data_IF_369717759835
#
_entry.id   IF_369717759835
#
_cell.length_a   1.000
_cell.length_b   1.000
_cell.length_c   1.000
_cell.angle_alpha   90.00
_cell.angle_beta   90.00
_cell.angle_gamma   90.00
#
_symmetry.space_group_name_H-M   'P 1'
#
loop_
_entity.id
_entity.type
_entity.pdbx_description
1 polymer ?
#
# COMPACT_ATOMS: atom_id res chain seq x y z
N UNK A 1 -20.32 -22.82 13.13
CA UNK A 1 -20.32 -21.14 12.55
C UNK A 1 -19.11 -20.83 11.87
N UNK A 2 -19.09 -21.39 10.41
CA UNK A 2 -17.97 -20.15 9.80
C UNK A 2 -18.41 -18.84 9.87
N UNK A 3 -17.41 -18.34 10.77
CA UNK A 3 -17.45 -16.89 10.50
C UNK A 3 -16.71 -16.68 9.40
N UNK A 4 -17.13 -16.33 8.32
CA UNK A 4 -16.11 -16.13 7.23
C UNK A 4 -16.26 -14.54 7.35
N UNK A 5 -14.79 -14.28 7.30
CA UNK A 5 -14.18 -13.00 7.72
C UNK A 5 -14.79 -12.27 6.73
N UNK A 6 -15.43 -11.34 7.21
CA UNK A 6 -16.22 -10.25 6.37
C UNK A 6 -15.13 -9.05 5.81
N UNK A 7 -14.63 -9.17 4.49
CA UNK A 7 -14.16 -8.43 3.68
C UNK A 7 -14.79 -7.62 2.60
N UNK A 8 -16.14 -8.00 2.64
CA UNK A 8 -16.75 -7.10 1.87
C UNK A 8 -17.21 -6.08 2.07
N UNK A 9 -17.45 -5.59 3.48
CA UNK A 9 -17.58 -3.78 3.81
C UNK A 9 -15.97 -3.46 3.69
N UNK A 10 -15.45 -3.67 3.90
CA UNK A 10 -14.26 -3.08 3.66
C UNK A 10 -13.31 -2.63 2.50
N UNK A 11 -13.97 -3.89 1.41
CA UNK A 11 -13.67 -3.74 0.38
C UNK A 11 -14.51 -2.43 -0.32
N UNK A 12 -16.23 -2.24 0.01
CA UNK A 12 -16.72 -1.30 -0.61
C UNK A 12 -16.33 0.38 0.17
N UNK A 13 -15.97 -0.08 1.53
CA UNK A 13 -15.81 1.04 1.85
C UNK A 13 -14.25 1.98 1.36
N UNK A 14 -13.43 1.32 1.15
CA UNK A 14 -12.53 1.14 0.47
C UNK A 14 -12.43 1.81 -1.17
N UNK A 15 -12.99 0.99 -1.66
CA UNK A 15 -13.68 1.54 -3.05
C UNK A 15 -14.02 2.55 -3.18
N UNK A 16 -15.36 3.32 -2.02
CA UNK A 16 -15.86 4.95 -1.41
C UNK A 16 -14.57 5.73 -1.16
N UNK A 17 -13.82 5.53 -0.46
CA UNK A 17 -12.78 6.26 0.21
C UNK A 17 -12.11 6.30 -0.89
N UNK A 18 -11.69 5.77 -2.29
CA UNK A 18 -10.92 6.36 -3.38
C UNK A 18 -11.79 6.93 -4.45
N UNK A 19 -13.15 6.59 -4.58
CA UNK A 19 -13.82 7.56 -5.34
C UNK A 19 -14.12 8.77 -4.77
N UNK A 20 -14.16 8.83 -3.46
CA UNK A 20 -14.65 10.36 -2.77
C UNK A 20 -13.12 11.32 -3.23
N UNK A 21 -12.15 10.45 -3.00
CA UNK A 21 -10.63 11.09 -3.29
C UNK A 21 -11.09 12.46 -4.83
N UNK A 22 -11.76 11.90 -6.02
CA UNK A 22 -12.25 12.30 -7.53
C UNK A 22 -13.35 13.69 -7.14
N UNK A 23 -13.72 13.62 -5.84
CA UNK A 23 -15.21 14.51 -5.89
C UNK A 23 -15.09 15.43 -4.40
N UNK A 24 -15.19 16.81 -4.91
CA UNK A 24 -14.89 17.99 -4.16
C UNK A 24 -15.83 17.78 -2.82
N UNK A 25 -15.98 16.86 -2.48
CA UNK A 25 -17.01 16.45 -1.19
C UNK A 25 -16.41 16.63 0.45
N UNK A 26 -14.66 17.03 0.68
CA UNK A 26 -14.06 16.91 1.01
C UNK A 26 -14.07 18.63 2.41
N UNK A 27 -14.43 18.15 3.47
CA UNK A 27 -14.47 19.59 4.60
C UNK A 27 -13.23 19.95 4.65
N UNK A 28 -13.26 21.15 4.78
CA UNK A 28 -11.94 22.02 5.35
C UNK A 28 -11.28 21.37 6.23
N UNK A 29 -9.49 20.88 5.73
CA UNK A 29 -8.99 20.55 6.82
C UNK A 29 -8.58 21.31 7.80
N UNK A 30 -7.35 20.67 8.76
CA UNK A 30 -6.74 21.72 9.46
C UNK A 30 -5.99 22.78 9.31
N UNK A 31 -5.99 22.85 7.73
CA UNK A 31 -4.90 24.42 7.54
C UNK A 31 -5.57 24.50 5.81
N UNK A 32 -7.02 24.79 6.26
CA UNK A 32 -7.94 25.21 5.36
C UNK A 32 -7.55 24.65 3.78
N UNK A 33 -6.92 23.53 3.59
CA UNK A 33 -6.32 22.67 2.90
C UNK A 33 -7.59 21.62 2.35
N UNK A 34 -8.49 21.72 1.32
CA UNK A 34 -9.66 20.31 1.11
C UNK A 34 -8.77 19.35 0.53
N UNK A 35 -7.50 19.29 0.39
CA UNK A 35 -6.73 18.47 -0.73
C UNK A 35 -5.93 17.38 0.66
N UNK A 36 -5.91 18.35 1.76
CA UNK A 36 -5.18 17.04 2.92
C UNK A 36 -6.44 16.06 3.37
N UNK A 37 -7.54 16.76 3.69
CA UNK A 37 -8.70 15.97 4.01
C UNK A 37 -8.96 14.71 2.59
N UNK A 38 -8.73 15.36 1.75
CA UNK A 38 -8.92 14.38 0.79
C UNK A 38 -7.66 13.16 0.84
N UNK A 39 -6.54 13.18 1.25
CA UNK A 39 -5.81 12.61 1.30
C UNK A 39 -5.99 11.50 2.57
N UNK A 40 -6.42 12.16 3.59
CA UNK A 40 -6.72 11.20 5.33
C UNK A 40 -7.68 10.32 4.76
N UNK A 41 -8.70 10.71 3.87
CA UNK A 41 -9.75 9.43 2.76
C UNK A 41 -9.58 8.63 2.16
N UNK A 42 -9.02 9.14 1.74
CA UNK A 42 -7.99 8.28 0.37
C UNK A 42 -6.87 7.17 1.13
N UNK A 43 -6.04 7.53 2.18
CA UNK A 43 -5.25 6.87 2.87
C UNK A 43 -6.24 5.70 3.53
N UNK A 44 -7.45 6.34 4.56
CA UNK A 44 -8.03 5.26 4.64
C UNK A 44 -8.68 4.38 3.99
N UNK A 45 -9.57 4.49 2.65
CA UNK A 45 -9.48 3.87 1.58
C UNK A 45 -8.53 3.06 1.04
N UNK A 46 -7.14 2.85 0.81
CA UNK A 46 -6.89 2.38 0.70
C UNK A 46 -5.90 1.19 1.79
N UNK A 47 -5.95 1.71 3.04
CA UNK A 47 -5.78 0.93 4.11
C UNK A 47 -7.10 0.06 4.08
N UNK A 48 -8.32 0.61 3.73
CA UNK A 48 -9.61 -0.74 3.89
C UNK A 48 -9.48 -1.74 3.02
N UNK A 49 -8.91 -1.36 1.47
CA UNK A 49 -8.74 -2.46 0.63
C UNK A 49 -7.67 -3.38 0.88
N UNK A 50 -6.59 -2.96 1.85
CA UNK A 50 -5.50 -4.13 1.85
C UNK A 50 -5.69 -4.79 2.80
N UNK A 51 -6.95 -4.22 4.10
CA UNK A 51 -7.21 -5.48 4.89
C UNK A 51 -8.11 -6.16 4.40
N UNK A 52 -8.89 -6.06 3.44
CA UNK A 52 -10.19 -6.41 2.41
C UNK A 52 -9.29 -7.88 1.85
N UNK A 53 -8.43 -7.44 0.94
CA UNK A 53 -7.88 -8.16 0.64
C UNK A 53 -7.21 -9.21 1.16
N UNK A 54 -6.46 -8.71 2.29
CA UNK A 54 -5.13 -9.79 3.06
C UNK A 54 -6.59 -10.55 3.64
N UNK A 55 -7.60 -10.54 4.44
CA UNK A 55 -8.47 -11.18 4.93
C UNK A 55 -8.92 -12.14 3.82
N UNK A 56 -9.31 -11.46 2.68
CA UNK A 56 -9.99 -12.36 1.06
C UNK A 56 -8.86 -13.85 1.20
N UNK A 57 -7.50 -13.20 1.27
CA UNK A 57 -6.42 -13.86 0.82
C UNK A 57 -5.47 -15.08 2.15
N UNK A 58 -5.63 -14.88 3.09
CA UNK A 58 -5.39 -15.23 4.47
C UNK A 58 -6.37 -15.69 5.07
N UNK A 59 -7.64 -15.48 5.19
CA UNK A 59 -8.42 -15.67 5.90
C UNK A 59 -8.35 -15.67 7.76
N UNK A 60 -7.48 -15.24 7.81
CA UNK A 60 -6.82 -14.57 9.48
C UNK A 60 -7.48 -12.84 9.23
N UNK A 61 -7.11 -12.89 10.75
CA UNK A 61 -7.45 -11.29 11.30
C UNK A 61 -5.55 -10.91 11.34
N UNK A 62 -5.29 -10.25 10.36
CA UNK A 62 -4.15 -9.69 10.76
C UNK A 62 -4.08 -8.38 9.61
N UNK A 63 -2.60 -7.85 9.97
CA UNK A 63 -2.26 -6.43 8.96
C UNK A 63 -0.94 -7.28 8.68
N UNK A 64 0.05 -7.74 8.73
CA UNK A 64 0.83 -7.92 8.03
C UNK A 64 1.58 -9.66 7.90
N UNK A 65 1.70 -10.13 6.55
CA UNK A 65 1.89 -11.15 6.05
C UNK A 65 3.65 -11.34 6.82
N UNK A 66 3.66 -12.12 7.76
CA UNK A 66 5.34 -12.56 8.33
C UNK A 66 5.83 -13.27 7.37
N UNK A 67 7.32 -13.36 7.76
CA UNK A 67 8.34 -13.78 6.51
C UNK A 67 8.17 -15.30 6.24
N UNK A 68 7.50 -15.97 7.59
CA UNK A 68 7.29 -17.24 7.35
C UNK A 68 5.98 -17.91 6.36
N UNK A 69 5.00 -16.80 5.64
CA UNK A 69 4.35 -16.83 4.83
C UNK A 69 4.60 -16.51 3.27
N UNK A 70 6.07 -16.85 2.81
CA UNK A 70 6.60 -16.13 2.01
C UNK A 70 6.85 -17.16 1.18
N UNK A 71 6.33 -17.84 0.16
CA UNK A 71 7.28 -18.94 -0.44
C UNK A 71 8.36 -19.53 -0.37
N UNK A 72 8.78 -18.46 -1.20
CA UNK A 72 10.19 -18.50 -1.87
C UNK A 72 11.16 -16.68 -1.48
N UNK A 73 11.59 -16.74 -0.07
CA UNK A 73 12.02 -15.45 0.12
C UNK A 73 13.42 -14.90 -0.97
N UNK A 74 14.17 -16.25 -1.26
CA UNK A 74 15.11 -15.42 -1.98
C UNK A 74 15.27 -14.69 -3.70
N UNK A 75 13.89 -15.29 -4.20
CA UNK A 75 13.68 -14.47 -5.49
C UNK A 75 12.23 -13.37 -5.28
N UNK A 76 11.76 -13.81 -4.44
CA UNK A 76 10.29 -12.70 -4.06
C UNK A 76 11.44 -11.31 -3.19
N UNK A 77 12.39 -11.38 -2.68
CA UNK A 77 13.13 -9.62 -2.30
C UNK A 77 13.03 -8.64 -3.76
N UNK A 78 13.65 -9.83 -4.84
CA UNK A 78 14.04 -8.79 -5.91
C UNK A 78 12.56 -7.69 -6.05
N UNK A 79 11.96 -9.04 -6.36
CA UNK A 79 10.22 -8.23 -6.97
C UNK A 79 10.33 -7.45 -6.09
N UNK A 80 9.63 -7.51 -5.01
CA UNK A 80 8.92 -6.56 -4.27
C UNK A 80 9.93 -4.87 -4.13
N UNK A 81 11.57 -5.55 -4.39
CA UNK A 81 12.40 -4.30 -4.68
C UNK A 81 11.51 -3.77 -5.86
N UNK A 82 11.67 -3.98 -7.01
CA UNK A 82 11.41 -4.08 -8.22
C UNK A 82 10.29 -3.42 -8.40
N UNK A 83 8.89 -4.09 -7.41
CA UNK A 83 7.87 -3.35 -7.47
C UNK A 83 7.77 -2.29 -7.12
N UNK A 84 8.30 -1.87 -5.85
CA UNK A 84 9.01 -0.51 -4.92
C UNK A 84 9.47 0.49 -5.35
N UNK A 85 10.13 0.52 -6.74
CA UNK A 85 10.79 1.38 -7.34
C UNK A 85 10.25 1.61 -8.63
N UNK A 86 9.22 0.52 -9.08
CA UNK A 86 8.82 0.67 -10.53
C UNK A 86 7.42 1.90 -9.74
N UNK A 87 6.76 1.34 -8.41
CA UNK A 87 6.10 2.35 -7.62
C UNK A 87 6.30 4.42 -7.63
N UNK A 88 7.90 4.28 -7.56
CA UNK A 88 8.48 5.64 -7.34
C UNK A 88 8.38 6.04 -8.62
N UNK A 89 8.90 5.58 -9.35
CA UNK A 89 8.62 6.06 -10.81
C UNK A 89 7.44 6.62 -11.14
N UNK A 90 6.35 6.51 -10.75
CA UNK A 90 4.81 6.28 -11.50
C UNK A 90 4.57 7.90 -11.29
N UNK A 91 4.91 8.38 -10.23
CA UNK A 91 4.70 10.02 -10.13
C UNK A 91 5.40 10.73 -10.98
N UNK A 92 6.88 10.75 -11.32
CA UNK A 92 7.41 11.05 -12.00
C UNK A 92 7.28 11.06 -13.59
N UNK A 93 6.50 9.53 -13.87
CA UNK A 93 6.47 9.74 -14.73
C UNK A 93 4.63 10.34 -15.60
N UNK A 94 3.66 10.41 -14.63
CA UNK A 94 2.24 11.56 -14.47
C UNK A 94 2.89 12.76 -14.62
N UNK A 95 3.76 13.57 -14.01
CA UNK A 95 4.31 14.51 -14.15
C UNK A 95 4.94 15.07 -15.55
N UNK A 96 5.47 13.94 -16.25
CA UNK A 96 6.28 13.76 -17.35
C UNK A 96 5.33 14.06 -19.04
N UNK A 97 3.93 12.92 -18.43
CA UNK A 97 3.19 13.45 -19.27
C UNK A 97 2.22 14.31 -19.12
N UNK A 98 2.28 15.23 -18.19
CA UNK A 98 1.12 16.63 -17.66
C UNK A 98 -0.39 15.95 -17.45
N UNK A 99 -0.37 14.32 -16.95
CA UNK A 99 -1.55 14.31 -16.69
C UNK A 99 -2.38 14.42 -15.18
N UNK A 100 -2.77 16.30 -15.18
CA UNK A 100 -2.62 16.74 -14.09
C UNK A 100 -4.41 17.17 -13.82
N UNK A 101 -4.60 17.42 -15.06
CA UNK A 101 -6.46 17.62 -14.69
C UNK A 101 -7.60 16.31 -14.43
N UNK A 102 -7.12 15.23 -13.87
CA UNK A 102 -7.72 14.33 -13.67
C UNK A 102 -7.62 13.41 -12.25
N UNK A 103 -6.41 13.70 -12.35
CA UNK A 103 -5.93 12.77 -10.88
C UNK A 103 -5.88 13.76 -9.16
N UNK A 104 -6.15 13.24 -8.38
CA UNK A 104 -6.01 13.46 -7.27
C UNK A 104 -4.99 13.69 -6.96
N UNK A 105 -4.82 15.28 -6.22
CA UNK A 105 -3.35 15.98 -6.06
C UNK A 105 -2.43 14.56 -4.67
N UNK A 106 -3.36 14.39 -3.78
CA UNK A 106 -2.39 13.26 -3.17
C UNK A 106 -2.06 12.06 -3.48
N UNK A 107 -2.70 11.63 -5.03
CA UNK A 107 -2.03 10.51 -5.78
C UNK A 107 -0.75 10.15 -5.78
N UNK A 108 0.18 10.99 -6.22
CA UNK A 108 1.53 11.06 -5.74
C UNK A 108 2.20 11.10 -4.50
N UNK A 109 1.62 11.45 -3.70
CA UNK A 109 2.30 10.71 -2.41
C UNK A 109 1.48 10.06 -2.30
N UNK A 110 0.64 8.92 -2.50
CA UNK A 110 0.07 7.25 -2.38
C UNK A 110 1.18 6.58 -2.74
N UNK A 111 1.23 7.00 -3.78
CA UNK A 111 2.62 6.32 -4.92
C UNK A 111 3.83 6.12 -4.68
N UNK A 112 4.53 7.39 -3.72
CA UNK A 112 5.51 7.20 -3.36
C UNK A 112 5.64 6.50 -1.98
N UNK A 113 4.55 6.21 -0.94
CA UNK A 113 4.65 5.65 0.20
C UNK A 113 4.17 4.60 0.04
N UNK A 114 3.77 4.46 -0.92
CA UNK A 114 3.84 2.39 -1.09
C UNK A 114 5.17 2.18 -1.87
N UNK A 115 5.53 2.43 -2.65
CA UNK A 115 6.77 2.11 -3.71
C UNK A 115 8.22 2.24 -2.44
N UNK A 116 8.12 3.32 -1.31
CA UNK A 116 9.20 3.30 0.03
C UNK A 116 8.56 2.04 0.58
N UNK A 117 7.74 2.24 1.17
CA UNK A 117 7.31 0.70 1.95
C UNK A 117 8.24 -0.44 1.57
N UNK A 118 7.56 -0.51 -0.13
CA UNK A 118 7.93 -1.84 -0.41
C UNK A 118 9.54 -1.70 -0.52
N UNK A 119 10.22 -0.81 -1.30
CA UNK A 119 11.09 -0.46 -1.28
C UNK A 119 12.04 -1.28 0.06
N UNK A 120 11.73 -0.47 1.48
CA UNK A 120 12.44 -0.93 2.73
C UNK A 120 11.87 -2.15 2.84
N UNK A 121 11.03 -2.93 2.45
CA UNK A 121 10.71 -4.03 3.40
C UNK A 121 11.75 -5.17 2.20
N UNK A 122 11.24 -4.45 0.94
CA UNK A 122 12.36 -5.50 -0.05
C UNK A 122 13.75 -5.80 0.14
N UNK A 123 14.42 -4.52 0.51
CA UNK A 123 15.93 -4.85 1.02
C UNK A 123 16.12 -5.29 2.01
N UNK A 124 14.83 -4.69 3.28
CA UNK A 124 15.04 -5.92 4.65
C UNK A 124 15.47 -7.20 4.25
N UNK A 125 14.25 -7.53 3.63
CA UNK A 125 14.27 -9.39 3.35
C UNK A 125 15.86 -9.73 2.50
N UNK A 126 16.26 -8.71 1.42
CA UNK A 126 17.34 -8.57 1.05
C UNK A 126 18.07 -9.09 1.70
N UNK A 127 18.65 -8.13 3.35
CA UNK A 127 19.55 -8.28 3.89
C UNK A 127 19.38 -9.15 4.66
N UNK A 128 18.60 -9.90 5.27
CA UNK A 128 18.51 -11.59 6.11
C UNK A 128 18.70 -12.14 5.11
N UNK A 129 18.25 -12.61 4.02
CA UNK A 129 18.40 -13.92 3.00
C UNK A 129 19.79 -13.57 2.71
N UNK A 130 20.54 -12.29 2.32
CA UNK A 130 21.87 -12.91 2.03
C UNK A 130 22.87 -12.10 2.53
N UNK A 131 21.90 -11.01 3.28
CA UNK A 131 23.14 -9.75 3.64
C UNK A 131 23.44 -10.40 5.36
N UNK A 132 24.25 -9.84 5.63
CA UNK A 132 25.04 -9.59 7.01
C UNK A 132 24.22 -9.74 8.03
N UNK A 133 22.99 -9.93 7.80
CA UNK A 133 21.48 -9.88 8.87
C UNK A 133 20.92 -11.26 8.80
N UNK A 134 21.60 -12.31 7.82
CA UNK A 134 20.94 -13.35 8.05
C UNK A 134 21.31 -13.89 9.52
N UNK A 135 19.77 -14.39 9.90
CA UNK A 135 19.92 -15.46 10.84
C UNK A 135 20.25 -16.62 10.86
N UNK A 136 21.39 -16.95 11.44
CA UNK A 136 22.13 -18.76 11.48
C UNK A 136 21.24 -19.26 12.12
N UNK A 137 20.24 -19.73 11.88
CA UNK A 137 19.46 -21.29 13.46
C UNK A 137 21.27 -21.49 13.72
N UNK A 138 21.42 -21.12 14.78
CA UNK A 138 22.16 -22.13 15.83
C UNK A 138 21.25 -23.38 16.01
N UNK A 139 22.05 -24.01 15.26
CA UNK A 139 21.84 -25.63 15.65
C UNK A 139 21.44 -25.94 16.71
#
# INVERSE_FOLDING_TARGET
MERTLEWRWLAVIGLLGIAQGFVDLAPEGPWDSRSFTRGVIGLVGITCLYLAWFRFTFNINGVAPTVDRWSRPESTWVTVVVFGACMLAVPTILQWLNIDGNIPEPTGLFFTLVGGLALLNGVYVGLIVRGPLAIKEEE
#
